data_IF_819250102232
#
_entry.id   IF_819250102232
#
_cell.length_a   1.000
_cell.length_b   1.000
_cell.length_c   1.000
_cell.angle_alpha   90.00
_cell.angle_beta   90.00
_cell.angle_gamma   90.00
#
_symmetry.space_group_name_H-M   'P 1'
#
loop_
_entity.id
_entity.type
_entity.pdbx_description
1 polymer ?
#
# COMPACT_ATOMS: atom_id res chain seq x y z
N UNK A 1 -2.00 8.60 3.96
CA UNK A 1 -2.44 9.62 3.62
C UNK A 1 -3.10 10.14 2.24
N UNK A 2 -3.85 11.29 2.44
CA UNK A 2 -4.77 11.54 0.78
C UNK A 2 -3.99 12.34 -0.27
N UNK A 3 -4.01 11.50 -1.84
CA UNK A 3 -3.43 12.28 -2.80
C UNK A 3 -4.65 12.81 -3.21
N UNK A 4 -4.78 14.24 -3.28
CA UNK A 4 -5.80 15.14 -4.12
C UNK A 4 -5.86 15.05 -5.60
N UNK A 5 -4.58 14.76 -6.40
CA UNK A 5 -4.51 14.64 -7.65
C UNK A 5 -4.71 13.18 -7.95
N UNK A 6 -4.97 12.39 -7.61
CA UNK A 6 -5.34 10.81 -7.97
C UNK A 6 -6.45 10.98 -7.41
N UNK A 7 -7.10 11.38 -6.37
CA UNK A 7 -8.43 11.53 -5.20
C UNK A 7 -8.32 10.14 -5.12
N UNK A 8 -7.19 9.93 -4.13
CA UNK A 8 -7.33 8.19 -3.47
C UNK A 8 -6.35 8.88 -2.78
N UNK A 9 -6.43 8.17 -1.35
CA UNK A 9 -6.01 7.97 -0.17
C UNK A 9 -5.00 6.42 -0.20
N UNK A 10 -4.05 6.19 0.51
CA UNK A 10 -3.63 5.06 1.22
C UNK A 10 -3.13 5.05 2.62
N UNK A 11 -3.66 3.88 3.35
CA UNK A 11 -3.68 3.55 4.80
C UNK A 11 -2.43 2.97 5.26
N UNK A 12 -1.30 3.19 5.80
CA UNK A 12 -0.56 1.90 6.49
C UNK A 12 0.61 1.62 5.52
N UNK A 13 1.65 2.46 5.40
CA UNK A 13 2.10 1.78 4.26
C UNK A 13 3.97 1.71 5.16
N UNK A 14 4.73 0.67 4.49
CA UNK A 14 5.92 0.18 4.41
C UNK A 14 7.16 0.37 3.26
N UNK A 15 8.12 0.98 3.50
CA UNK A 15 9.25 1.70 2.65
C UNK A 15 10.11 0.34 2.77
N UNK A 16 10.38 -0.19 1.40
CA UNK A 16 11.65 -1.31 1.55
C UNK A 16 12.45 -1.24 0.45
N UNK A 17 12.11 -0.12 -0.57
CA UNK A 17 13.35 0.59 -1.26
C UNK A 17 13.09 1.80 -1.66
N UNK A 18 14.17 2.91 -2.20
CA UNK A 18 14.42 4.27 -2.09
C UNK A 18 13.67 4.92 -1.74
N UNK A 19 13.19 5.17 -0.20
CA UNK A 19 13.09 5.50 0.67
C UNK A 19 11.52 6.08 0.22
N UNK A 20 10.60 5.46 -0.15
CA UNK A 20 9.37 5.70 -0.46
C UNK A 20 9.20 5.55 -1.62
N UNK A 21 9.91 5.94 -2.07
CA UNK A 21 9.54 5.24 -3.84
C UNK A 21 9.08 3.73 -3.97
N UNK A 22 9.40 2.79 -3.46
CA UNK A 22 8.77 1.50 -3.22
C UNK A 22 8.25 1.14 -1.55
N UNK A 23 6.78 0.62 -2.11
CA UNK A 23 6.64 0.63 -0.53
C UNK A 23 5.07 -0.87 -0.89
N UNK A 24 5.09 -1.33 0.53
CA UNK A 24 4.02 -2.43 1.01
C UNK A 24 2.57 -1.46 0.95
N UNK A 25 1.60 -0.92 0.89
CA UNK A 25 0.26 0.01 1.27
C UNK A 25 -1.04 -1.13 0.70
N UNK A 26 -1.66 -0.49 1.67
CA UNK A 26 -3.19 -0.59 1.47
C UNK A 26 -3.85 -0.85 -0.22
N UNK A 27 -4.63 -1.01 -0.64
CA UNK A 27 -5.54 -0.76 -1.48
C UNK A 27 -5.86 0.49 -1.02
N UNK A 28 -5.88 1.50 -2.68
CA UNK A 28 -6.54 2.92 -3.03
C UNK A 28 -7.64 3.12 -2.21
N UNK A 29 -8.13 3.54 -0.92
CA UNK A 29 -9.12 4.36 -0.68
C UNK A 29 -9.83 5.76 -0.83
N UNK A 30 -10.96 6.13 -0.64
CA UNK A 30 -11.45 7.43 -0.76
C UNK A 30 -11.25 8.16 0.42
N UNK A 31 -11.56 9.71 -0.07
CA UNK A 31 -10.95 10.38 1.32
C UNK A 31 -11.67 10.13 3.03
N UNK A 32 -12.73 8.99 2.67
CA UNK A 32 -13.41 8.56 3.96
C UNK A 32 -12.73 7.41 4.46
N UNK A 33 -11.70 7.00 3.69
CA UNK A 33 -10.40 5.57 4.03
C UNK A 33 -11.09 4.44 3.78
N UNK A 34 -12.28 4.74 2.94
CA UNK A 34 -12.99 3.45 2.33
C UNK A 34 -12.02 2.65 1.02
N UNK A 35 -11.88 1.59 1.20
CA UNK A 35 -11.20 1.18 -0.23
C UNK A 35 -12.22 0.88 -1.81
N UNK A 36 -11.55 1.78 -2.65
CA UNK A 36 -12.23 1.58 -3.70
C UNK A 36 -12.67 0.17 -4.40
N UNK A 37 -14.25 0.29 -4.95
CA UNK A 37 -14.52 -1.36 -4.94
C UNK A 37 -14.11 -1.50 -6.47
N UNK A 38 -13.62 -1.03 -7.10
CA UNK A 38 -12.89 -1.18 -8.17
C UNK A 38 -11.55 -1.57 -8.16
N UNK A 39 -10.66 -0.75 -7.12
CA UNK A 39 -9.31 -1.34 -7.13
C UNK A 39 -9.33 -2.82 -6.06
N UNK A 40 -10.39 -2.93 -5.33
CA UNK A 40 -10.69 -4.39 -4.80
C UNK A 40 -10.57 -5.13 -5.56
N UNK A 41 -10.89 -5.35 -6.65
CA UNK A 41 -10.51 -6.57 -7.68
C UNK A 41 -9.41 -6.72 -7.96
N UNK A 42 -8.39 -5.62 -8.03
CA UNK A 42 -7.20 -5.74 -8.61
C UNK A 42 -5.82 -6.28 -7.33
N UNK A 43 -6.60 -6.76 -6.23
CA UNK A 43 -5.58 -7.55 -5.45
C UNK A 43 -5.02 -8.57 -6.12
N UNK A 44 -3.68 -8.71 -5.47
CA UNK A 44 -3.30 -9.72 -6.59
C UNK A 44 -2.57 -9.49 -7.94
N UNK A 45 -2.73 -8.46 -8.62
CA UNK A 45 -2.65 -7.70 -10.03
C UNK A 45 -1.54 -7.14 -9.90
N UNK A 46 -0.64 -7.17 -10.92
CA UNK A 46 0.54 -6.22 -10.98
C UNK A 46 0.21 -5.11 -11.10
N UNK A 47 0.69 -3.29 -9.93
CA UNK A 47 0.38 -2.47 -10.67
C UNK A 47 1.59 -1.86 -11.16
N UNK A 48 1.15 -0.45 -11.77
CA UNK A 48 2.23 0.21 -12.47
C UNK A 48 3.46 1.03 -11.75
N UNK A 49 2.54 1.44 -10.55
CA UNK A 49 3.49 2.12 -9.78
C UNK A 49 4.56 1.59 -9.10
N UNK A 50 4.89 0.58 -9.06
CA UNK A 50 6.21 -0.72 -8.16
C UNK A 50 5.78 -0.92 -7.01
N UNK A 51 4.06 -0.47 -6.57
CA UNK A 51 4.02 -0.70 -4.82
C UNK A 51 3.29 -2.25 -4.98
N UNK A 52 3.63 -2.62 -3.71
CA UNK A 52 2.52 -3.92 -3.59
C UNK A 52 1.55 -3.33 -2.42
N UNK A 53 0.15 -4.05 -2.86
CA UNK A 53 -1.05 -3.76 -2.63
C UNK A 53 -1.58 -4.74 -2.20
N UNK A 54 -1.91 -4.35 -0.49
CA UNK A 54 -2.25 -5.44 0.21
C UNK A 54 -3.76 -5.12 0.65
N UNK A 55 -4.22 -5.98 1.23
CA UNK A 55 -5.85 -5.57 2.14
C UNK A 55 -5.74 -4.46 3.27
N UNK A 56 -6.44 -3.97 3.94
CA UNK A 56 -5.94 -2.73 4.42
C UNK A 56 -5.71 -3.71 6.15
N UNK A 57 -6.19 -4.63 6.25
CA UNK A 57 -5.95 -5.33 7.35
C UNK A 57 -4.08 -5.70 7.58
N UNK A 58 -4.17 -6.27 6.29
CA UNK A 58 -2.76 -7.27 6.11
C UNK A 58 -1.13 -5.67 5.94
N UNK A 59 -2.23 -4.71 5.27
CA UNK A 59 -1.19 -3.19 5.50
C UNK A 59 -0.89 -2.51 6.61
N UNK A 60 -1.93 -2.67 7.71
CA UNK A 60 -1.83 -2.30 9.01
C UNK A 60 -0.99 -3.32 10.00
N UNK A 61 -1.13 -4.46 9.76
CA UNK A 61 -0.46 -5.34 10.68
C UNK A 61 0.98 -5.30 10.42
N UNK A 62 1.27 -5.35 8.83
CA UNK A 62 2.83 -4.87 8.50
C UNK A 62 3.01 -3.87 9.04
N UNK A 63 2.33 -2.83 8.67
CA UNK A 63 3.07 -1.37 9.54
C UNK A 63 3.12 -1.25 10.93
N UNK A 64 2.31 -2.23 11.97
CA UNK A 64 2.39 -2.29 13.03
C UNK A 64 3.01 -3.49 13.66
N UNK A 65 4.07 -4.61 13.03
CA UNK A 65 4.77 -5.43 13.20
C UNK A 65 5.92 -5.55 12.53
N UNK A 66 6.34 -4.59 11.64
CA UNK A 66 7.39 -4.92 10.68
C UNK A 66 8.79 -3.67 12.01
N UNK A 67 9.64 -4.76 12.34
CA UNK A 67 10.61 -3.56 12.29
C UNK A 67 11.35 -3.41 11.14
N UNK A 68 12.18 -2.17 11.54
CA UNK A 68 13.08 -1.56 10.84
C UNK A 68 14.70 -2.16 10.51
N UNK A 69 14.77 -2.67 9.56
CA UNK A 69 16.28 -3.41 8.95
C UNK A 69 15.88 -4.85 8.47
N UNK A 70 14.18 -4.89 8.32
CA UNK A 70 14.14 -6.22 7.74
C UNK A 70 14.73 -6.24 6.23
N UNK A 71 15.09 -7.24 5.49
CA UNK A 71 15.14 -7.73 4.36
C UNK A 71 14.43 -8.19 3.82
N UNK A 72 14.19 -7.48 2.52
CA UNK A 72 12.85 -7.61 1.47
C UNK A 72 13.28 -8.55 0.17
N UNK A 73 12.72 -9.44 0.00
CA UNK A 73 13.24 -10.07 -1.55
C UNK A 73 11.88 -10.69 -2.51
N UNK A 74 11.90 -9.34 -3.39
CA UNK A 74 11.48 -9.72 -4.49
C UNK A 74 11.98 -10.76 -5.46
N UNK A 75 11.03 -11.55 -6.57
CA UNK A 75 11.54 -12.02 -7.34
C UNK A 75 10.11 -12.22 -8.43
#
# INVERSE_FOLDING_TARGET
MYDDSLNRGACDWVSFKDHGGYRFESLPTDWKGKILKEESKKIGTACTDGNVRLSKEDAKWLFENMPEGVIVSIH
#
